data_IF_501391243245
#
_entry.id   IF_501391243245
#
_cell.length_a   1.000
_cell.length_b   1.000
_cell.length_c   1.000
_cell.angle_alpha   90.00
_cell.angle_beta   90.00
_cell.angle_gamma   90.00
#
_symmetry.space_group_name_H-M   'P 1'
#
loop_
_entity.id
_entity.type
_entity.pdbx_description
1 polymer ?
#
# COMPACT_ATOMS: atom_id res chain seq x y z
N UNK A 1 -79.09 44.00 11.39
CA UNK A 1 -77.95 45.23 11.73
C UNK A 1 -76.38 44.09 11.76
N UNK A 2 -75.91 44.26 10.57
CA UNK A 2 -74.71 43.52 10.03
C UNK A 2 -72.97 43.63 11.94
N UNK A 3 -72.97 42.67 11.93
CA UNK A 3 -71.89 42.39 12.74
C UNK A 3 -70.77 41.19 12.23
N UNK A 4 -69.80 41.87 11.40
CA UNK A 4 -68.64 40.70 11.05
C UNK A 4 -67.98 40.03 11.89
N UNK A 5 -67.53 38.88 12.54
CA UNK A 5 -67.06 38.37 13.05
C UNK A 5 -66.11 37.88 12.31
N UNK A 6 -64.72 38.26 12.38
CA UNK A 6 -63.52 37.33 11.94
C UNK A 6 -62.96 36.14 12.73
N UNK A 7 -63.10 35.20 11.81
CA UNK A 7 -62.65 34.12 11.57
C UNK A 7 -61.25 34.20 11.57
N UNK A 8 -59.96 33.97 13.22
CA UNK A 8 -58.61 34.06 12.59
C UNK A 8 -58.12 32.60 12.39
N UNK A 9 -58.13 31.62 12.02
CA UNK A 9 -56.94 30.68 11.09
C UNK A 9 -55.91 30.56 12.11
N UNK A 10 -55.70 29.93 13.01
CA UNK A 10 -54.70 29.58 13.36
C UNK A 10 -54.09 28.07 13.02
N UNK A 11 -52.99 28.12 11.80
CA UNK A 11 -52.30 26.79 11.59
C UNK A 11 -51.24 26.57 12.61
N UNK A 12 -51.52 25.51 12.95
CA UNK A 12 -50.27 25.09 13.42
C UNK A 12 -49.41 24.49 12.65
N UNK A 13 -48.09 24.57 12.45
CA UNK A 13 -47.44 24.03 11.96
C UNK A 13 -46.69 23.00 12.46
N UNK A 14 -46.84 21.68 12.33
CA UNK A 14 -45.96 20.66 13.00
C UNK A 14 -44.85 20.65 12.38
N UNK A 15 -43.87 20.96 13.03
CA UNK A 15 -42.68 20.46 12.31
C UNK A 15 -42.31 19.50 12.97
N UNK A 16 -41.87 18.70 12.01
CA UNK A 16 -41.24 16.86 11.78
C UNK A 16 -40.26 17.14 11.80
N UNK A 17 -39.05 17.10 13.05
CA UNK A 17 -38.04 16.85 13.30
C UNK A 17 -37.29 15.78 12.87
N UNK A 18 -36.91 15.95 11.41
CA UNK A 18 -36.25 15.09 10.49
C UNK A 18 -35.04 14.58 11.74
N UNK A 19 -34.81 13.37 12.23
CA UNK A 19 -33.73 12.86 12.68
C UNK A 19 -32.54 12.37 11.64
N UNK A 20 -31.74 12.67 12.27
CA UNK A 20 -30.50 12.80 11.24
C UNK A 20 -30.58 11.05 11.15
N UNK A 21 -30.88 10.39 10.14
CA UNK A 21 -30.51 8.87 9.89
C UNK A 21 -28.67 8.82 10.72
N UNK A 22 -28.31 8.15 11.27
CA UNK A 22 -27.53 7.61 11.99
C UNK A 22 -26.79 6.65 10.50
N UNK A 23 -26.06 7.92 9.94
CA UNK A 23 -25.46 7.06 8.93
C UNK A 23 -24.85 6.36 9.49
N UNK A 24 -24.69 4.74 9.24
CA UNK A 24 -24.06 3.42 9.73
C UNK A 24 -23.34 3.61 8.96
N UNK A 25 -21.38 3.76 8.80
CA UNK A 25 -20.50 3.57 7.97
C UNK A 25 -20.58 1.94 8.27
N UNK A 26 -21.05 1.40 7.16
CA UNK A 26 -20.93 0.08 7.73
C UNK A 26 -19.67 -0.41 7.86
N UNK A 27 -18.95 -0.93 9.27
CA UNK A 27 -17.96 -1.02 9.37
C UNK A 27 -17.25 -2.13 8.28
N UNK A 28 -16.10 -1.93 7.97
CA UNK A 28 -15.70 -2.47 6.90
C UNK A 28 -15.23 -4.18 7.55
N UNK A 29 -15.68 -5.32 6.93
CA UNK A 29 -15.31 -6.37 6.93
C UNK A 29 -14.73 -7.25 5.90
N UNK A 30 -13.13 -7.46 5.76
CA UNK A 30 -12.43 -8.39 4.98
C UNK A 30 -13.11 -9.38 4.34
N UNK A 31 -13.02 -9.56 3.16
CA UNK A 31 -13.41 -10.90 2.23
C UNK A 31 -12.83 -11.98 3.29
N UNK A 32 -13.05 -13.37 3.20
CA UNK A 32 -12.38 -14.17 4.01
C UNK A 32 -11.17 -14.34 3.89
N UNK A 33 -10.21 -14.37 4.66
CA UNK A 33 -8.57 -15.29 4.42
C UNK A 33 -8.48 -16.79 4.32
N UNK A 34 -7.84 -17.00 3.03
CA UNK A 34 -7.89 -18.52 2.64
C UNK A 34 -6.41 -18.67 1.78
N UNK A 35 -5.39 -19.49 2.72
CA UNK A 35 -4.58 -19.35 2.56
C UNK A 35 -3.83 -20.07 0.60
N UNK A 36 -3.04 -19.69 0.45
CA UNK A 36 -2.17 -20.02 -1.29
C UNK A 36 -2.49 -21.24 -1.26
N UNK A 37 -2.91 -21.85 -2.58
CA UNK A 37 -2.85 -23.39 -2.85
C UNK A 37 -1.47 -23.29 -3.33
N UNK A 38 -0.54 -24.50 -3.62
CA UNK A 38 0.13 -24.76 -3.74
C UNK A 38 1.17 -24.23 -5.09
N UNK A 39 0.02 -24.39 -6.30
CA UNK A 39 0.18 -23.49 -7.45
C UNK A 39 -0.19 -22.51 -7.49
N UNK A 40 -0.67 -21.34 -6.95
CA UNK A 40 -0.86 -20.46 -6.80
C UNK A 40 0.34 -19.36 -7.00
N UNK A 41 0.23 -18.12 -7.90
CA UNK A 41 1.07 -17.33 -8.02
C UNK A 41 0.99 -16.27 -6.95
N UNK A 42 1.91 -15.86 -6.09
CA UNK A 42 2.77 -15.22 -5.12
C UNK A 42 4.23 -14.63 -5.42
N UNK A 43 3.77 -12.94 -5.44
CA UNK A 43 4.97 -12.55 -5.64
C UNK A 43 5.64 -12.11 -4.90
N UNK A 44 6.89 -10.61 -4.63
CA UNK A 44 7.43 -9.98 -3.14
C UNK A 44 6.85 -9.24 -2.76
N UNK A 45 5.61 -8.19 -3.35
CA UNK A 45 4.28 -7.61 -2.89
C UNK A 45 3.80 -7.89 -1.60
N UNK A 46 4.02 -7.56 -0.39
CA UNK A 46 2.64 -8.13 0.51
C UNK A 46 1.36 -7.79 0.43
N UNK A 47 1.54 -6.61 -0.25
CA UNK A 47 -0.31 -5.94 -0.33
C UNK A 47 -1.00 -6.59 -1.34
N UNK A 48 -0.14 -6.87 -2.37
CA UNK A 48 -1.06 -7.98 -3.52
C UNK A 48 -0.89 -9.13 -3.21
N UNK A 49 -0.13 -9.74 -2.36
CA UNK A 49 -0.29 -11.54 -1.95
C UNK A 49 -1.72 -11.35 -1.10
N UNK A 50 -1.75 -10.22 0.09
CA UNK A 50 -3.00 -10.32 0.98
C UNK A 50 -4.29 -9.63 -0.13
N UNK A 51 -4.18 -9.04 -0.74
CA UNK A 51 -5.70 -9.18 -1.75
C UNK A 51 -5.79 -10.18 -2.29
N UNK A 52 -5.02 -11.42 -2.91
CA UNK A 52 -5.06 -12.30 -3.60
C UNK A 52 -5.76 -13.62 -2.35
N UNK A 53 -4.82 -13.44 -1.10
CA UNK A 53 -5.17 -14.61 -0.43
C UNK A 53 -6.51 -13.90 0.61
N UNK A 54 -7.06 -12.46 0.21
CA UNK A 54 -8.53 -12.05 0.78
C UNK A 54 -9.48 -12.06 -0.71
N UNK A 55 -9.22 -12.66 -1.70
CA UNK A 55 -10.56 -12.97 -2.74
C UNK A 55 -10.59 -11.47 -3.69
N UNK A 56 -9.58 -9.99 -3.29
CA UNK A 56 -9.95 -9.25 -3.89
C UNK A 56 -9.56 -8.96 -5.84
N UNK A 57 -8.49 -10.04 -5.18
CA UNK A 57 -7.83 -10.12 -7.14
C UNK A 57 -7.84 -11.71 -7.21
N UNK A 58 -7.89 -12.55 -8.04
CA UNK A 58 -8.08 -13.71 -7.92
C UNK A 58 -6.93 -14.37 -7.14
N UNK A 59 -7.44 -15.57 -6.63
CA UNK A 59 -6.67 -16.18 -5.72
C UNK A 59 -5.66 -16.91 -5.71
N UNK A 60 -5.52 -17.50 -6.78
CA UNK A 60 -4.86 -18.50 -7.72
C UNK A 60 -3.51 -17.30 -8.14
N UNK A 61 -3.34 -15.63 -8.29
CA UNK A 61 -2.50 -14.84 -8.40
C UNK A 61 -2.27 -14.54 -10.08
N UNK A 62 -3.24 -15.08 -10.65
CA UNK A 62 -2.66 -15.04 -12.39
C UNK A 62 -3.67 -14.11 -12.86
N UNK A 63 -3.14 -13.95 -14.31
CA UNK A 63 -3.86 -13.41 -14.91
C UNK A 63 -4.68 -11.88 -14.52
N UNK A 64 -3.27 -11.02 -13.87
CA UNK A 64 -4.55 -9.76 -13.09
C UNK A 64 -4.29 -8.91 -14.30
N UNK A 65 -5.13 -7.97 -14.69
CA UNK A 65 -5.61 -6.87 -15.72
C UNK A 65 -5.52 -5.84 -14.68
N UNK A 66 -5.16 -4.65 -15.37
CA UNK A 66 -6.10 -3.11 -14.92
C UNK A 66 -7.03 -3.07 -14.16
N UNK A 67 -7.75 -3.72 -14.43
CA UNK A 67 -9.34 -2.88 -14.26
C UNK A 67 -9.39 -4.07 -12.64
N UNK A 68 -8.79 -5.77 -12.68
CA UNK A 68 -8.57 -6.24 -11.51
C UNK A 68 -7.98 -5.73 -10.76
N UNK A 69 -6.69 -4.99 -11.11
CA UNK A 69 -5.95 -4.31 -10.01
C UNK A 69 -6.68 -2.86 -9.23
N UNK A 70 -7.47 -2.00 -10.24
CA UNK A 70 -8.14 -1.25 -9.48
C UNK A 70 -8.74 -1.59 -8.65
N UNK A 71 -9.75 -2.30 -9.13
CA UNK A 71 -11.01 -3.07 -8.28
C UNK A 71 -10.55 -3.67 -7.07
N UNK A 72 -9.51 -4.21 -6.96
CA UNK A 72 -8.92 -4.96 -5.96
C UNK A 72 -8.07 -4.37 -4.97
N UNK A 73 -7.63 -2.84 -5.31
CA UNK A 73 -7.00 -2.20 -4.61
C UNK A 73 -8.09 -1.13 -3.93
N UNK A 74 -8.79 -0.66 -4.38
CA UNK A 74 -9.89 0.25 -4.15
C UNK A 74 -10.58 -0.39 -2.74
N UNK A 75 -11.47 -2.03 -3.18
CA UNK A 75 -12.10 -2.67 -2.44
C UNK A 75 -11.40 -2.95 -0.93
N UNK A 76 -10.30 -3.32 -1.39
CA UNK A 76 -9.78 -4.07 -0.47
C UNK A 76 -9.13 -2.95 0.69
N UNK A 77 -8.15 -2.03 0.51
CA UNK A 77 -7.32 -0.98 0.77
C UNK A 77 -7.80 0.69 0.96
N UNK A 78 -9.26 0.77 -0.04
CA UNK A 78 -9.47 2.16 -0.34
C UNK A 78 -8.37 3.09 -1.44
N UNK A 79 -7.50 2.20 -1.91
CA UNK A 79 -6.50 2.95 -2.73
C UNK A 79 -7.01 3.30 -3.97
N UNK A 80 -6.77 4.74 -4.34
CA UNK A 80 -7.64 5.10 -5.35
C UNK A 80 -6.83 4.38 -7.07
N UNK A 81 -8.09 4.64 -7.88
CA UNK A 81 -7.58 4.03 -8.57
C UNK A 81 -6.52 4.36 -10.04
N UNK A 82 -5.89 5.50 -9.55
CA UNK A 82 -4.81 6.52 -10.57
C UNK A 82 -3.49 5.75 -9.79
N UNK A 83 -3.39 5.40 -8.75
CA UNK A 83 -2.32 4.31 -8.63
C UNK A 83 -2.54 3.34 -9.15
N UNK A 84 -3.36 2.28 -8.97
CA UNK A 84 -3.16 1.30 -9.51
C UNK A 84 -2.73 1.63 -11.13
N UNK A 85 -2.96 2.27 -11.78
CA UNK A 85 -2.93 2.68 -13.31
C UNK A 85 -1.09 2.74 -13.97
N UNK A 86 -1.07 3.43 -12.67
CA UNK A 86 0.62 3.51 -12.24
C UNK A 86 1.72 2.03 -12.20
N UNK A 87 1.18 1.65 -11.00
CA UNK A 87 1.48 0.38 -10.59
C UNK A 87 1.55 -0.32 -11.96
N UNK A 88 0.81 -1.16 -12.19
CA UNK A 88 0.39 -1.77 -13.29
C UNK A 88 1.11 -1.52 -14.92
N UNK A 89 1.94 -0.21 -15.05
CA UNK A 89 2.05 0.31 -16.24
C UNK A 89 3.89 -0.35 -15.44
N UNK A 90 3.87 -0.44 -14.58
CA UNK A 90 5.57 -1.51 -14.08
C UNK A 90 5.20 -2.42 -14.02
N UNK A 91 4.21 -2.79 -13.21
CA UNK A 91 4.16 -4.28 -13.04
C UNK A 91 3.70 -5.55 -14.68
N UNK A 92 2.97 -4.66 -15.41
CA UNK A 92 2.82 -5.48 -16.65
C UNK A 92 4.49 -5.43 -17.52
N UNK A 93 5.47 -5.28 -17.82
CA UNK A 93 6.25 -5.05 -17.80
C UNK A 93 7.29 -6.21 -17.38
N UNK A 94 7.11 -6.59 -15.99
CA UNK A 94 7.68 -7.59 -15.40
C UNK A 94 7.23 -9.32 -16.00
N UNK A 95 5.92 -9.06 -17.13
CA UNK A 95 5.36 -10.23 -17.24
C UNK A 95 6.62 -10.95 -18.25
N UNK A 96 7.03 -12.35 -18.36
CA UNK A 96 7.55 -12.56 -19.44
C UNK A 96 7.32 -12.70 -21.05
N UNK A 97 5.68 -12.26 -21.13
CA UNK A 97 5.05 -11.97 -22.32
C UNK A 97 4.95 -10.79 -22.72
N UNK A 98 5.58 -9.87 -21.82
CA UNK A 98 5.24 -8.36 -22.33
C UNK A 98 6.56 -8.21 -23.48
N UNK A 99 5.85 -7.68 -24.49
CA UNK A 99 4.82 -6.38 -24.55
C UNK A 99 3.65 -6.99 -25.08
N UNK A 100 3.47 -7.94 -25.39
CA UNK A 100 1.92 -8.88 -25.98
C UNK A 100 0.94 -9.37 -25.16
N UNK A 101 1.13 -9.08 -23.85
CA UNK A 101 0.20 -9.21 -22.70
C UNK A 101 -0.58 -8.46 -22.27
N UNK A 102 -1.89 -7.99 -21.82
CA UNK A 102 -2.74 -7.37 -21.28
C UNK A 102 -2.76 -7.82 -18.94
N UNK A 103 -1.55 -8.20 -19.13
CA UNK A 103 -2.00 -8.94 -17.12
C UNK A 103 -0.47 -9.05 -17.34
N UNK A 104 -0.48 -9.67 -15.43
CA UNK A 104 0.91 -10.25 -15.06
C UNK A 104 -0.16 -11.39 -14.16
N UNK A 105 1.00 -12.48 -13.86
CA UNK A 105 1.21 -13.10 -12.49
C UNK A 105 1.63 -12.84 -11.05
N UNK A 106 1.27 -12.77 -10.30
CA UNK A 106 2.02 -11.94 -8.72
C UNK A 106 3.45 -12.83 -8.89
N UNK A 107 3.80 -14.08 -9.09
CA UNK A 107 4.90 -14.07 -9.11
C UNK A 107 6.18 -13.82 -10.24
N UNK A 108 5.45 -13.22 -11.45
CA UNK A 108 6.16 -12.09 -12.58
C UNK A 108 6.36 -10.91 -12.14
N UNK A 109 6.12 -10.41 -11.12
CA UNK A 109 6.45 -9.33 -9.90
C UNK A 109 8.24 -9.52 -9.24
N UNK A 110 8.29 -10.54 -9.05
CA UNK A 110 9.81 -11.30 -8.45
C UNK A 110 11.10 -11.27 -9.95
N UNK A 111 10.50 -11.19 -10.64
CA UNK A 111 11.65 -11.12 -11.86
C UNK A 111 12.55 -9.43 -11.63
N UNK A 112 13.94 -9.95 -11.53
CA UNK A 112 15.10 -9.16 -10.68
C UNK A 112 15.49 -8.07 -11.60
N UNK A 113 15.91 -6.59 -11.11
CA UNK A 113 16.15 -5.57 -11.75
C UNK A 113 15.30 -5.07 -13.30
N UNK A 114 14.14 -5.68 -13.09
CA UNK A 114 13.11 -4.69 -13.97
C UNK A 114 11.59 -4.02 -12.81
N UNK A 115 11.13 -4.69 -11.74
CA UNK A 115 10.68 -3.55 -10.85
C UNK A 115 11.30 -4.15 -9.59
N UNK A 116 10.89 -5.58 -9.07
CA UNK A 116 11.82 -6.25 -8.06
C UNK A 116 13.38 -5.73 -8.50
N UNK A 117 13.98 -5.24 -6.83
CA UNK A 117 14.98 -4.99 -6.54
C UNK A 117 15.32 -5.01 -5.27
N UNK A 118 16.83 -5.10 -5.08
CA UNK A 118 18.09 -5.16 -3.68
C UNK A 118 17.46 -4.20 -2.93
N UNK A 119 17.49 -4.60 -1.68
CA UNK A 119 17.27 -3.82 -0.33
C UNK A 119 16.21 -3.61 0.21
N UNK A 120 15.54 -4.55 -0.16
CA UNK A 120 13.65 -4.90 0.35
C UNK A 120 14.25 -5.38 1.87
N UNK A 121 13.26 -4.76 2.30
CA UNK A 121 13.12 -5.04 4.28
C UNK A 121 12.91 -6.35 4.37
N UNK A 122 12.11 -7.03 3.47
CA UNK A 122 11.26 -8.07 4.11
C UNK A 122 11.75 -9.35 3.05
N UNK A 123 11.73 -9.31 2.32
CA UNK A 123 12.92 -10.24 1.06
C UNK A 123 14.44 -10.31 0.72
N UNK A 124 14.50 -11.51 0.24
CA UNK A 124 16.05 -11.31 0.18
C UNK A 124 16.85 -10.74 -1.08
N UNK A 125 17.92 -10.05 -0.95
CA UNK A 125 18.31 -9.88 -2.52
C UNK A 125 18.71 -11.00 -3.29
N UNK A 126 18.22 -10.77 -4.47
CA UNK A 126 18.30 -11.76 -5.92
C UNK A 126 18.93 -12.55 -5.75
N UNK A 127 20.42 -11.82 -5.48
CA UNK A 127 21.78 -12.91 -5.67
C UNK A 127 21.86 -13.57 -4.50
N UNK A 128 21.10 -13.59 -3.54
CA UNK A 128 21.54 -14.77 -2.26
C UNK A 128 20.23 -15.84 -2.50
N UNK A 129 18.77 -15.47 -2.67
CA UNK A 129 17.49 -16.71 -2.89
C UNK A 129 16.57 -15.66 -3.60
N UNK A 130 15.39 -16.59 -3.87
CA UNK A 130 14.71 -16.08 -4.57
C UNK A 130 14.06 -14.52 -3.74
N UNK A 131 13.87 -13.71 -4.19
CA UNK A 131 13.16 -12.37 -3.56
C UNK A 131 11.54 -12.72 -3.71
N UNK A 132 10.99 -13.64 -4.18
CA UNK A 132 9.33 -13.14 -3.86
C UNK A 132 9.05 -13.80 -2.30
N UNK A 133 9.48 -15.06 -2.08
CA UNK A 133 9.14 -15.22 0.02
C UNK A 133 9.23 -14.57 1.06
N UNK A 134 9.07 -13.88 2.05
CA UNK A 134 9.13 -13.46 2.99
C UNK A 134 10.38 -14.06 3.70
N UNK A 135 11.32 -13.15 4.28
CA UNK A 135 12.62 -13.50 4.79
C UNK A 135 12.56 -13.31 5.99
N UNK A 136 12.65 -14.16 7.15
CA UNK A 136 12.98 -13.92 8.83
C UNK A 136 14.07 -13.20 8.78
N UNK A 137 15.22 -13.37 8.26
CA UNK A 137 16.54 -13.02 8.54
C UNK A 137 16.67 -11.62 8.38
N UNK A 138 16.00 -10.91 7.05
CA UNK A 138 15.94 -10.14 6.05
C UNK A 138 15.40 -8.93 7.25
N UNK A 139 14.03 -9.66 7.60
CA UNK A 139 13.21 -8.44 8.39
C UNK A 139 13.47 -8.38 10.08
N UNK A 140 14.44 -9.22 10.30
CA UNK A 140 15.18 -9.09 11.62
C UNK A 140 16.18 -7.97 11.61
N UNK A 141 17.11 -8.38 10.75
CA UNK A 141 17.39 -6.80 10.64
C UNK A 141 16.56 -5.78 10.41
N UNK A 142 15.59 -5.37 9.55
CA UNK A 142 14.90 -4.10 9.53
C UNK A 142 14.60 -4.04 10.93
N UNK A 143 13.81 -5.00 11.50
CA UNK A 143 13.46 -4.68 13.21
C UNK A 143 15.00 -4.15 14.00
N UNK A 144 15.74 -4.27 13.95
CA UNK A 144 16.82 -3.54 14.69
C UNK A 144 16.27 -1.85 14.54
N UNK A 145 15.81 -1.66 13.75
CA UNK A 145 15.54 0.21 13.59
C UNK A 145 14.29 0.11 14.23
N UNK A 146 13.10 -0.65 14.78
CA UNK A 146 11.95 -0.57 15.25
C UNK A 146 12.13 -0.66 16.66
N UNK A 147 12.43 0.08 17.36
CA UNK A 147 12.82 -0.53 19.56
C UNK A 147 11.83 -0.62 19.78
N UNK A 148 10.45 0.42 19.30
CA UNK A 148 9.42 0.64 19.91
C UNK A 148 8.01 0.18 19.27
N UNK A 149 7.13 0.35 20.19
CA UNK A 149 6.03 -0.49 19.37
C UNK A 149 5.19 0.16 18.81
N UNK A 150 5.27 1.49 17.71
CA UNK A 150 4.80 2.65 16.92
C UNK A 150 6.36 3.23 15.65
N UNK A 151 6.46 2.71 14.97
CA UNK A 151 7.32 2.53 13.98
C UNK A 151 6.76 4.22 13.51
N UNK A 152 8.26 4.89 13.63
CA UNK A 152 7.81 6.81 12.78
C UNK A 152 8.65 6.50 11.14
N UNK A 153 8.33 7.77 10.86
CA UNK A 153 9.02 7.99 9.04
C UNK A 153 10.62 8.15 9.63
N UNK A 154 11.74 8.57 10.62
CA UNK A 154 12.34 8.41 10.74
C UNK A 154 13.05 7.12 11.11
N UNK A 155 12.68 6.05 11.74
CA UNK A 155 13.19 5.03 11.91
C UNK A 155 13.05 4.20 10.54
N UNK A 156 11.49 4.40 10.03
CA UNK A 156 11.43 3.36 8.57
C UNK A 156 12.65 4.06 7.07
N UNK A 157 12.72 5.52 7.67
CA UNK A 157 13.88 5.96 6.27
C UNK A 157 14.98 5.11 6.62
N UNK A 158 15.56 5.17 7.88
CA UNK A 158 16.44 4.64 8.72
C UNK A 158 16.76 2.90 8.42
N UNK A 159 15.61 1.78 8.78
CA UNK A 159 15.98 0.68 8.18
C UNK A 159 16.34 0.58 6.44
N UNK A 160 15.46 1.26 5.79
CA UNK A 160 15.58 1.50 4.48
C UNK A 160 16.86 1.67 3.89
N UNK A 161 17.71 2.83 4.26
CA UNK A 161 19.17 3.06 4.33
C UNK A 161 19.60 1.92 4.99
N UNK A 162 19.92 1.28 6.27
CA UNK A 162 20.67 -0.18 6.62
C UNK A 162 20.48 -1.17 5.80
N UNK A 163 18.94 -1.58 4.71
CA UNK A 163 19.15 -3.00 3.65
C UNK A 163 20.45 -2.23 2.70
N UNK A 164 20.03 -0.93 2.11
CA UNK A 164 20.90 -0.20 1.50
C UNK A 164 22.80 -0.35 2.02
N UNK A 165 22.83 -0.19 2.61
CA UNK A 165 24.34 -0.38 3.58
C UNK A 165 24.72 -1.87 3.34
N UNK A 166 23.39 -2.49 3.99
CA UNK A 166 23.72 -3.87 3.90
C UNK A 166 24.27 -4.48 2.82
N UNK A 167 23.24 -4.55 1.70
CA UNK A 167 23.58 -4.59 0.76
C UNK A 167 24.43 -4.65 -0.44
N UNK A 168 24.86 -3.43 -0.51
CA UNK A 168 26.25 -2.90 -0.83
C UNK A 168 27.77 -3.49 -0.43
N UNK A 169 27.40 -3.91 1.04
CA UNK A 169 28.33 -4.52 1.72
C UNK A 169 28.78 -5.55 1.62
N UNK A 170 27.99 -6.58 1.39
CA UNK A 170 27.28 -7.98 1.22
C UNK A 170 26.72 -8.68 -0.41
N UNK A 171 26.41 -8.07 -0.84
CA UNK A 171 25.74 -8.48 -2.40
C UNK A 171 26.74 -7.69 -3.17
N UNK A 172 27.78 -8.98 -4.01
CA UNK A 172 28.85 -8.09 -4.97
C UNK A 172 28.25 -7.77 -6.22
N UNK A 173 26.95 -8.36 -6.62
CA UNK A 173 25.85 -7.88 -7.79
C UNK A 173 25.03 -6.64 -7.10
N UNK A 174 24.99 -6.04 -5.89
CA UNK A 174 24.29 -5.15 -5.55
C UNK A 174 23.78 -4.20 -7.04
N UNK A 175 22.57 -4.14 -7.07
CA UNK A 175 21.69 -3.55 -8.04
C UNK A 175 20.37 -2.37 -7.46
N UNK A 176 20.34 -1.05 -7.72
CA UNK A 176 19.37 -0.20 -7.73
C UNK A 176 19.27 0.44 -8.82
N UNK A 177 18.42 0.64 -9.83
CA UNK A 177 17.78 1.57 -10.26
C UNK A 177 17.49 2.43 -10.27
N UNK A 178 17.48 3.30 -10.74
CA UNK A 178 16.36 4.71 -10.42
C UNK A 178 15.09 4.33 -10.53
N UNK A 179 14.40 3.77 -10.93
CA UNK A 179 13.14 2.98 -10.77
C UNK A 179 12.94 2.67 -9.69
N UNK A 180 14.20 1.64 -8.91
CA UNK A 180 13.98 1.20 -8.57
C UNK A 180 14.39 1.78 -6.79
N UNK A 181 14.78 2.74 -6.98
CA UNK A 181 15.34 3.17 -5.79
C UNK A 181 14.08 3.82 -5.51
N UNK A 182 13.97 4.93 -6.39
CA UNK A 182 12.41 5.21 -6.06
C UNK A 182 10.56 4.44 -5.62
N UNK A 183 10.43 3.26 -5.99
CA UNK A 183 9.68 2.25 -5.72
C UNK A 183 9.53 2.12 -4.29
N UNK A 184 10.97 1.63 -3.99
CA UNK A 184 11.54 1.20 -2.46
C UNK A 184 10.93 2.23 -1.85
N UNK A 185 11.22 3.87 -2.23
CA UNK A 185 10.64 4.63 -1.16
C UNK A 185 9.28 4.83 -0.89
N UNK A 186 8.29 4.86 -2.20
CA UNK A 186 6.95 4.69 -1.95
C UNK A 186 5.98 3.18 -1.12
N UNK A 187 7.20 2.31 -1.61
CA UNK A 187 7.13 0.77 -0.32
C UNK A 187 6.76 1.26 0.77
N UNK A 188 7.69 2.05 1.36
CA UNK A 188 7.70 2.36 2.89
C UNK A 188 6.89 3.62 2.95
N UNK A 189 6.70 4.21 2.17
CA UNK A 189 5.14 5.20 2.20
C UNK A 189 3.74 4.42 2.84
N UNK A 190 3.93 3.09 1.98
CA UNK A 190 2.49 2.55 2.18
C UNK A 190 2.31 1.68 3.45
N UNK A 191 3.53 1.86 4.53
CA UNK A 191 3.10 1.34 5.99
C UNK A 191 2.32 2.88 6.66
N UNK A 192 2.30 3.65 6.25
CA UNK A 192 1.46 4.34 6.95
C UNK A 192 0.53 4.75 6.27
N UNK A 193 0.43 4.30 4.68
CA UNK A 193 -0.71 4.41 3.97
C UNK A 193 -1.83 3.94 4.51
N UNK A 194 -1.15 2.13 4.13
CA UNK A 194 -2.19 1.03 4.38
C UNK A 194 -2.36 0.65 6.21
N UNK A 195 -1.35 0.29 6.69
CA UNK A 195 -1.39 -0.35 8.04
C UNK A 195 -1.70 1.19 8.83
N UNK A 196 -1.82 2.43 8.63
CA UNK A 196 -2.07 3.70 9.70
C UNK A 196 -3.19 4.57 8.63
N UNK A 197 -3.29 5.90 9.51
CA UNK A 197 -4.00 6.55 9.26
C UNK A 197 -3.48 7.79 8.18
N UNK A 198 -2.54 7.49 7.30
CA UNK A 198 -2.46 8.38 6.22
C UNK A 198 -1.97 9.95 6.56
N UNK A 199 -1.41 9.96 8.19
CA UNK A 199 -1.44 11.62 8.51
C UNK A 199 -0.32 11.45 9.24
N UNK A 200 -0.48 10.25 10.31
CA UNK A 200 -0.02 11.03 11.40
C UNK A 200 1.95 10.78 11.12
N UNK A 201 2.44 9.86 10.68
CA UNK A 201 3.57 9.50 10.31
C UNK A 201 4.31 8.29 11.00
N UNK A 202 3.11 7.61 11.67
CA UNK A 202 3.58 6.69 12.84
C UNK A 202 2.45 5.50 12.28
N UNK A 203 3.20 4.10 12.39
CA UNK A 203 2.14 3.34 12.38
C UNK A 203 2.63 1.77 13.52
N UNK A 204 1.21 1.15 14.23
CA UNK A 204 1.58 0.04 14.87
C UNK A 204 2.67 -0.91 14.17
N UNK A 205 3.79 -1.23 14.74
CA UNK A 205 4.97 -1.92 15.04
C UNK A 205 3.98 -3.91 13.91
N UNK A 206 3.26 -4.42 15.03
CA UNK A 206 2.15 -5.10 15.05
C UNK A 206 1.79 -5.63 13.76
N UNK A 207 1.35 -4.26 13.10
CA UNK A 207 0.39 -4.54 12.00
C UNK A 207 0.97 -4.60 10.83
N UNK A 208 2.68 -3.69 10.76
CA UNK A 208 3.54 -4.22 9.50
C UNK A 208 3.68 -5.42 9.40
N UNK A 209 4.40 -6.43 11.43
CA UNK A 209 4.78 -7.36 11.44
C UNK A 209 3.44 -8.58 10.91
N UNK A 210 2.70 -8.77 11.44
CA UNK A 210 1.37 -9.45 11.05
C UNK A 210 1.17 -9.58 9.60
N UNK A 211 0.80 -8.19 8.89
CA UNK A 211 1.02 -8.53 7.35
C UNK A 211 1.81 -8.81 6.77
N UNK A 212 3.52 -8.70 6.75
CA UNK A 212 4.41 -8.91 6.06
C UNK A 212 4.92 -10.24 6.44
N UNK A 213 4.33 -11.23 7.60
CA UNK A 213 4.39 -12.69 8.26
C UNK A 213 2.97 -13.30 7.31
N UNK A 214 2.06 -12.91 7.50
CA UNK A 214 0.62 -13.17 7.09
C UNK A 214 0.29 -13.19 6.04
N UNK A 215 0.77 -12.54 5.26
CA UNK A 215 -0.01 -11.96 4.42
C UNK A 215 -1.27 -11.90 4.05
N UNK A 216 -1.62 -11.24 5.38
CA UNK A 216 -3.50 -11.27 5.99
C UNK A 216 -3.13 -9.57 6.10
N UNK A 217 -4.79 -9.39 6.18
CA UNK A 217 -5.30 -8.09 6.87
C UNK A 217 -5.41 -8.00 8.45
N UNK A 218 -4.53 -6.92 9.35
CA UNK A 218 -4.57 -7.49 10.67
C UNK A 218 -5.64 -6.73 11.43
N UNK A 219 -6.76 -7.42 11.27
CA UNK A 219 -8.19 -7.16 11.61
C UNK A 219 -8.61 -7.60 12.51
N UNK A 220 -8.13 -8.85 13.14
CA UNK A 220 -7.86 -9.43 14.59
C UNK A 220 -6.93 -8.97 15.35
N UNK A 221 -6.45 -8.06 15.53
CA UNK A 221 -5.14 -7.60 16.63
C UNK A 221 -5.24 -5.85 16.09
N UNK A 222 -6.88 -5.83 15.28
CA UNK A 222 -7.06 -3.83 15.46
C UNK A 222 -7.01 -3.31 14.28
N UNK A 223 -6.58 -3.66 13.32
CA UNK A 223 -6.24 -2.78 12.42
C UNK A 223 -7.83 -3.05 11.60
N UNK A 224 -7.75 -1.47 11.19
CA UNK A 224 -9.44 -0.99 10.18
C UNK A 224 -8.80 -0.71 8.82
N UNK A 225 -9.16 -0.79 7.76
CA UNK A 225 -9.16 0.00 6.45
C UNK A 225 -9.63 1.06 6.76
N UNK A 226 -8.89 2.24 6.00
CA UNK A 226 -9.30 3.46 6.56
C UNK A 226 -10.60 3.84 5.67
N UNK A 227 -11.31 4.75 6.30
CA UNK A 227 -12.61 4.81 5.51
C UNK A 227 -12.41 5.63 4.41
N UNK A 228 -11.13 6.35 3.91
CA UNK A 228 -11.05 7.50 3.53
C UNK A 228 -10.62 6.71 1.92
N UNK A 229 -10.12 7.15 0.86
CA UNK A 229 -10.05 7.36 -0.04
C UNK A 229 -8.75 7.39 0.13
N UNK A 230 -7.08 6.69 0.01
CA UNK A 230 -5.74 7.11 -0.10
C UNK A 230 -5.74 7.71 -1.54
N UNK A 231 -5.07 8.59 -1.09
CA UNK A 231 -4.90 9.42 -2.62
C UNK A 231 -3.20 9.24 -2.54
N UNK A 232 -2.45 9.58 -4.08
CA UNK A 232 -0.96 9.01 -4.77
C UNK A 232 -0.37 10.67 -4.02
N UNK A 233 -1.37 12.08 -4.04
CA UNK A 233 -0.89 12.99 -2.95
C UNK A 233 0.17 12.53 -1.14
N UNK A 234 -0.72 11.88 -0.83
CA UNK A 234 -0.38 11.31 0.55
C UNK A 234 1.14 10.43 0.11
N UNK A 235 0.93 9.47 -0.53
CA UNK A 235 2.34 8.62 -1.16
C UNK A 235 2.91 9.53 -1.35
N UNK A 236 2.96 10.46 -2.30
CA UNK A 236 4.34 11.51 -2.85
C UNK A 236 5.01 12.56 -0.87
N UNK A 237 3.57 12.27 -0.23
CA UNK A 237 3.86 13.63 1.04
C UNK A 237 4.87 12.35 1.66
N UNK A 238 4.58 11.01 2.02
CA UNK A 238 5.31 9.96 2.88
C UNK A 238 6.56 10.03 2.17
N UNK A 239 7.02 9.53 0.87
CA UNK A 239 8.14 9.27 0.00
C UNK A 239 9.00 10.85 0.42
N UNK A 240 8.88 11.88 0.45
CA UNK A 240 9.13 12.87 0.88
C UNK A 240 9.92 13.28 2.17
N UNK A 241 8.73 12.80 2.72
CA UNK A 241 8.76 12.76 4.61
C UNK A 241 10.34 12.10 4.93
N UNK A 242 10.26 10.51 4.34
CA UNK A 242 11.18 9.58 4.62
C UNK A 242 12.46 10.16 3.73
N UNK A 243 12.81 10.53 2.53
CA UNK A 243 14.06 10.75 2.00
C UNK A 243 14.44 11.75 2.63
N UNK A 244 13.47 12.96 3.17
CA UNK A 244 14.19 14.09 4.28
C UNK A 244 14.60 13.16 5.28
N UNK A 245 14.02 12.69 6.24
CA UNK A 245 14.40 11.78 7.12
C UNK A 245 15.78 11.11 7.30
N UNK A 246 16.38 10.84 5.60
CA UNK A 246 17.26 9.96 5.50
C UNK A 246 18.17 11.03 4.88
N UNK A 247 18.20 12.73 4.78
CA UNK A 247 19.43 13.40 4.56
C UNK A 247 19.52 13.14 2.85
N UNK A 248 18.57 12.49 2.16
CA UNK A 248 18.51 12.29 0.62
C UNK A 248 17.78 13.87 0.38
N UNK A 249 18.41 14.60 -0.15
CA UNK A 249 18.30 16.12 -0.77
C UNK A 249 17.38 16.12 -2.45
N UNK A 250 16.39 17.17 -2.24
CA UNK A 250 15.63 17.59 -3.85
C UNK A 250 16.25 17.53 -5.16
N UNK A 251 17.55 17.57 -4.68
CA UNK A 251 18.65 17.85 -6.42
C UNK A 251 19.51 16.82 -6.95
N UNK A 252 18.69 15.45 -5.85
CA UNK A 252 19.15 14.20 -6.38
C UNK A 252 18.20 13.22 -7.00
N UNK A 253 17.04 13.75 -6.75
CA UNK A 253 15.45 13.58 -7.03
C UNK A 253 15.02 14.20 -8.63
N UNK A 254 16.22 14.06 -9.62
CA UNK A 254 15.73 14.55 -11.25
C UNK A 254 14.26 14.32 -11.20
N UNK A 255 13.65 13.27 -11.16
CA UNK A 255 12.65 12.23 -11.27
C UNK A 255 11.57 11.66 -10.08
N UNK A 256 10.21 11.73 -10.38
CA UNK A 256 9.57 11.02 -9.19
C UNK A 256 10.36 9.67 -9.40
N UNK A 257 9.28 8.92 -8.77
CA UNK A 257 9.71 7.18 -8.33
C UNK A 257 9.09 6.58 -9.81
N UNK A 258 8.72 6.92 -10.85
CA UNK A 258 8.15 6.66 -12.09
C UNK A 258 8.94 7.47 -13.19
N UNK A 259 10.15 8.09 -13.16
CA UNK A 259 10.82 8.43 -14.24
C UNK A 259 10.02 9.50 -14.60
N UNK A 260 8.88 11.08 -14.07
CA UNK A 260 8.78 11.45 -14.38
C UNK A 260 9.61 13.05 -14.07
N UNK A 261 9.57 13.62 -14.70
CA UNK A 261 10.45 14.95 -14.14
C UNK A 261 9.03 16.04 -13.25
N UNK A 262 9.48 15.84 -12.16
CA UNK A 262 8.65 16.79 -11.06
C UNK A 262 9.36 18.30 -11.55
N UNK A 263 7.68 18.71 -12.34
CA UNK A 263 7.67 19.94 -12.53
C UNK A 263 6.87 20.78 -11.30
N UNK A 264 8.49 21.68 -10.91
CA UNK A 264 7.81 22.33 -9.99
C UNK A 264 6.97 23.64 -10.21
#
# INVERSE_FOLDING_TARGET
MKFSSLIAAASAAVHTLAHPQFLSTRQFVPQEWIAPTADASRGPCPGLNTLANHGYIPRDGKNITLDILKDGMLTGYNIENLDAVILFTQAIKTSPKYPNTRSFDLADLGRHNILEHDISLSRSDAFFADPNPFNETVWAESLTYFPDDLMTVEQVAKARMGRLATSKKTNPEHSLSKLADGFSWGEMASFFEIMADGTTGTVEKKFIEYWLKNERMPTEIGWQRRPTIMRGTERIEFTRKLMQAAGVARRDIKTDAYGRKLVL
#
